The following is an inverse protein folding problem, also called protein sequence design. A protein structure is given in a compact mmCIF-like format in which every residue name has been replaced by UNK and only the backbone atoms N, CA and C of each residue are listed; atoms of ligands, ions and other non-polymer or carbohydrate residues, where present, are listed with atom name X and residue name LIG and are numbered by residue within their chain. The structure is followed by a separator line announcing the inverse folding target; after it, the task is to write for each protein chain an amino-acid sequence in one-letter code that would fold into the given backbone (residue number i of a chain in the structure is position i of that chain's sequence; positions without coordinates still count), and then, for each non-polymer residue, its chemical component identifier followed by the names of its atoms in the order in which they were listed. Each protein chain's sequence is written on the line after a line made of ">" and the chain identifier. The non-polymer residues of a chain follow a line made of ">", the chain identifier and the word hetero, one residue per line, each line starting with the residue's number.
data_IF_707430021561
#
_entry.id   IF_707430021561
#
_cell.length_a   1.000
_cell.length_b   1.000
_cell.length_c   1.000
_cell.angle_alpha   90.00
_cell.angle_beta   90.00
_cell.angle_gamma   90.00
#
_symmetry.space_group_name_H-M   'P 1'
#
loop_
_entity.id
_entity.type
_entity.pdbx_description
1 polymer ?
#
# COMPACT_ATOMS: atom_id res chain seq x y z
N UNK A 1 19.74 59.92 -67.65
CA UNK A 1 19.54 58.76 -68.01
C UNK A 1 20.48 57.52 -67.60
N UNK A 2 19.68 57.06 -66.54
CA UNK A 2 20.25 55.90 -65.80
C UNK A 2 19.65 54.77 -66.07
N UNK A 3 20.30 53.50 -66.27
CA UNK A 3 20.07 52.06 -67.27
C UNK A 3 19.75 51.78 -65.99
N UNK A 4 18.24 51.48 -66.05
CA UNK A 4 17.19 50.01 -65.01
C UNK A 4 18.15 49.03 -65.67
N UNK A 5 19.01 48.84 -64.72
CA UNK A 5 19.46 46.96 -64.72
C UNK A 5 18.74 46.17 -64.96
N UNK A 6 17.69 46.19 -65.48
CA UNK A 6 16.26 44.61 -65.33
C UNK A 6 16.70 43.74 -65.37
N UNK A 7 17.82 42.78 -65.35
CA UNK A 7 18.59 41.20 -65.11
C UNK A 7 18.66 41.62 -63.75
N UNK A 8 19.03 42.79 -62.98
CA UNK A 8 19.08 42.79 -61.30
C UNK A 8 17.45 42.69 -60.91
N UNK A 9 16.23 43.57 -60.90
CA UNK A 9 15.47 43.64 -60.78
C UNK A 9 14.97 42.00 -61.25
N UNK A 10 14.90 41.84 -62.23
CA UNK A 10 14.22 40.39 -62.62
C UNK A 10 14.75 39.39 -61.55
N UNK A 11 16.05 39.23 -61.35
CA UNK A 11 16.79 38.54 -60.20
C UNK A 11 16.16 38.80 -59.16
N UNK A 12 15.85 39.83 -58.11
CA UNK A 12 15.18 40.05 -57.16
C UNK A 12 13.80 39.68 -56.78
N UNK A 13 13.04 39.97 -58.05
CA UNK A 13 11.21 39.32 -58.09
C UNK A 13 11.81 37.89 -58.42
N UNK A 14 12.41 36.89 -58.88
CA UNK A 14 12.37 35.94 -59.14
C UNK A 14 13.23 34.81 -57.88
N UNK A 15 13.82 35.81 -57.23
CA UNK A 15 14.31 35.33 -55.56
C UNK A 15 13.29 34.95 -54.21
N UNK A 16 12.25 36.45 -54.25
CA UNK A 16 10.80 36.52 -53.51
C UNK A 16 10.15 35.69 -54.33
N UNK A 17 10.32 35.10 -54.80
CA UNK A 17 9.52 34.60 -56.10
C UNK A 17 9.16 32.45 -55.14
N UNK A 18 10.56 32.41 -55.40
CA UNK A 18 11.33 31.48 -54.66
C UNK A 18 11.17 31.03 -53.01
N UNK A 19 11.30 31.98 -52.38
CA UNK A 19 11.13 32.43 -51.50
C UNK A 19 9.75 31.96 -50.36
N UNK A 20 8.47 33.03 -51.29
CA UNK A 20 7.00 32.63 -50.92
C UNK A 20 7.12 31.32 -51.61
N UNK A 21 7.77 30.70 -52.42
CA UNK A 21 6.87 29.18 -53.32
C UNK A 21 7.45 28.53 -52.27
N UNK A 22 8.76 28.63 -51.22
CA UNK A 22 9.20 27.47 -50.52
C UNK A 22 8.26 27.54 -49.38
N UNK A 23 7.89 28.72 -48.65
CA UNK A 23 7.12 29.19 -47.34
C UNK A 23 6.15 27.98 -47.56
N UNK A 24 5.32 28.50 -48.91
CA UNK A 24 3.80 27.92 -49.08
C UNK A 24 4.13 26.40 -48.99
N UNK A 25 4.82 25.78 -50.05
CA UNK A 25 5.14 24.48 -50.42
C UNK A 25 5.55 23.56 -48.50
N UNK A 26 5.89 24.13 -47.72
CA UNK A 26 6.08 23.92 -46.16
C UNK A 26 5.38 23.64 -45.67
N UNK A 27 4.43 24.64 -45.94
CA UNK A 27 3.01 25.13 -44.88
C UNK A 27 1.91 23.89 -45.59
N UNK A 28 2.13 23.94 -46.79
CA UNK A 28 1.23 22.23 -47.37
C UNK A 28 1.72 21.13 -46.57
N UNK A 29 3.01 20.84 -46.80
CA UNK A 29 3.26 19.91 -46.14
C UNK A 29 3.13 19.24 -44.81
N UNK A 30 3.07 20.47 -43.86
CA UNK A 30 2.95 20.40 -42.75
C UNK A 30 1.56 20.14 -42.47
N UNK A 31 0.44 20.99 -42.93
CA UNK A 31 -0.77 20.88 -43.45
C UNK A 31 -1.37 18.83 -43.56
N UNK A 32 -0.77 18.44 -44.55
CA UNK A 32 -0.85 17.05 -44.90
C UNK A 32 0.33 16.02 -44.23
N UNK A 33 0.57 16.42 -43.70
CA UNK A 33 1.32 15.63 -42.17
C UNK A 33 0.70 15.42 -41.59
N UNK A 34 0.01 16.76 -40.91
CA UNK A 34 -1.07 16.82 -39.67
C UNK A 34 -1.90 15.94 -40.14
N UNK A 35 -2.89 16.58 -41.10
CA UNK A 35 -4.30 15.57 -41.56
C UNK A 35 -3.79 13.76 -41.99
N UNK A 36 -2.80 13.78 -42.31
CA UNK A 36 -2.43 12.08 -42.12
C UNK A 36 -1.98 11.27 -40.98
N UNK A 37 -1.71 12.74 -39.73
CA UNK A 37 -1.36 12.06 -38.16
C UNK A 37 -2.80 12.40 -37.87
N UNK A 38 -3.94 13.19 -38.11
CA UNK A 38 -5.23 12.67 -37.48
C UNK A 38 -5.86 11.65 -37.95
N UNK A 39 -6.10 10.17 -37.23
CA UNK A 39 -7.44 9.33 -37.27
C UNK A 39 -5.91 8.00 -36.78
N UNK A 40 -6.06 7.89 -35.50
CA UNK A 40 -6.16 6.55 -35.53
C UNK A 40 -6.46 6.48 -33.69
N UNK A 41 -7.74 7.16 -34.11
CA UNK A 41 -8.57 7.37 -32.95
C UNK A 41 -8.70 5.80 -32.49
N UNK A 42 -8.76 5.21 -31.40
CA UNK A 42 -8.58 3.39 -31.06
C UNK A 42 -10.09 3.42 -31.00
N UNK A 43 -10.88 2.51 -31.89
CA UNK A 43 -11.92 2.07 -31.73
C UNK A 43 -12.58 2.26 -30.40
N UNK A 44 -13.72 2.57 -29.99
CA UNK A 44 -14.04 2.99 -28.67
C UNK A 44 -14.46 1.39 -28.37
N UNK A 45 -14.09 1.24 -27.05
CA UNK A 45 -14.15 -0.49 -26.23
C UNK A 45 -15.74 -0.75 -26.47
N UNK A 46 -15.63 -1.33 -27.68
CA UNK A 46 -17.15 -1.98 -27.48
C UNK A 46 -16.88 -3.32 -27.03
N UNK A 47 -16.56 -3.65 -25.82
CA UNK A 47 -16.74 -4.52 -24.71
C UNK A 47 -16.65 -3.41 -23.31
N UNK A 48 -17.92 -3.61 -22.38
CA UNK A 48 -18.03 -3.24 -21.07
C UNK A 48 -17.27 -4.45 -21.05
N UNK A 49 -15.77 -4.16 -19.92
CA UNK A 49 -15.21 -4.78 -19.28
C UNK A 49 -16.53 -6.27 -18.31
N UNK A 50 -15.86 -7.73 -18.82
CA UNK A 50 -16.78 -8.54 -18.35
C UNK A 50 -17.04 -8.21 -16.37
N UNK A 51 -18.14 -8.16 -15.63
CA UNK A 51 -17.74 -7.43 -13.95
C UNK A 51 -16.61 -8.13 -13.68
N UNK A 52 -15.94 -7.80 -13.10
CA UNK A 52 -14.32 -8.68 -12.58
C UNK A 52 -15.28 -9.17 -11.36
N UNK A 53 -14.86 -10.14 -11.29
CA UNK A 53 -15.49 -11.35 -10.07
C UNK A 53 -15.42 -10.61 -8.85
N UNK A 54 -17.23 -9.99 -8.59
CA UNK A 54 -17.20 -9.12 -7.48
C UNK A 54 -16.75 -10.21 -6.07
N UNK A 55 -15.72 -10.39 -5.87
CA UNK A 55 -15.50 -11.85 -5.18
C UNK A 55 -14.63 -10.51 -4.07
N UNK A 56 -15.13 -10.79 -2.87
CA UNK A 56 -14.94 -10.62 -1.81
C UNK A 56 -12.87 -10.73 -1.49
N UNK A 57 -12.34 -8.93 -2.07
CA UNK A 57 -11.24 -8.98 -1.77
C UNK A 57 -10.78 -9.43 0.08
N UNK A 58 -9.56 -10.20 0.23
CA UNK A 58 -9.73 -10.59 1.50
C UNK A 58 -9.69 -8.71 2.27
N UNK A 59 -10.20 -9.65 3.13
CA UNK A 59 -10.20 -8.22 4.26
C UNK A 59 -8.77 -7.74 4.62
N UNK A 60 -8.88 -6.08 4.62
CA UNK A 60 -6.86 -6.16 4.58
C UNK A 60 -7.00 -6.44 6.47
N UNK A 61 -5.97 -6.69 6.04
CA UNK A 61 -5.10 -7.30 7.53
C UNK A 61 -5.11 -6.41 8.89
N UNK A 62 -5.82 -6.91 9.89
CA UNK A 62 -5.86 -5.49 10.59
C UNK A 62 -4.66 -5.72 11.49
N UNK A 63 -4.33 -4.52 12.07
CA UNK A 63 -2.92 -4.29 12.84
C UNK A 63 -2.97 -3.76 14.07
N UNK A 64 -2.39 -3.93 15.41
CA UNK A 64 -2.53 -3.02 16.64
C UNK A 64 -1.14 -2.11 16.48
N UNK A 65 -0.97 -1.38 17.00
CA UNK A 65 0.20 -0.61 17.39
C UNK A 65 0.57 -1.20 19.15
N UNK A 66 1.54 -1.64 19.46
CA UNK A 66 1.93 -1.75 20.97
C UNK A 66 3.17 -1.60 20.87
N UNK A 67 3.66 -0.57 21.94
CA UNK A 67 4.84 0.03 22.02
C UNK A 67 5.44 0.64 20.63
N UNK A 68 6.34 -0.07 20.07
CA UNK A 68 6.62 0.87 18.71
C UNK A 68 6.21 -0.87 17.20
N UNK A 69 5.81 -1.44 17.84
CA UNK A 69 5.51 -2.39 16.78
C UNK A 69 4.49 -2.87 16.62
N UNK A 70 3.52 -3.30 15.29
CA UNK A 70 2.26 -3.31 14.76
C UNK A 70 2.35 -4.97 14.42
N UNK A 71 1.46 -5.37 15.41
CA UNK A 71 1.12 -6.65 15.66
C UNK A 71 -0.34 -6.84 14.94
N UNK A 72 -0.58 -8.36 14.34
CA UNK A 72 -1.64 -8.42 13.37
C UNK A 72 -2.80 -9.05 14.44
N UNK A 73 -4.07 -8.62 13.90
CA UNK A 73 -4.77 -8.59 15.32
C UNK A 73 -5.41 -7.06 15.47
N UNK A 74 -6.41 -6.87 16.30
CA UNK A 74 -6.56 -7.97 17.49
C UNK A 74 -7.89 -8.48 17.12
N UNK A 75 -7.66 -10.25 17.02
CA UNK A 75 -8.64 -11.15 17.05
C UNK A 75 -9.48 -11.97 18.32
N UNK A 76 -10.56 -12.12 18.45
CA UNK A 76 -11.30 -12.84 19.33
C UNK A 76 -10.77 -14.35 19.09
N UNK A 77 -10.84 -14.97 20.13
CA UNK A 77 -10.28 -16.60 20.40
C UNK A 77 -10.96 -17.27 19.17
N UNK A 78 -12.01 -17.04 18.85
CA UNK A 78 -13.00 -17.90 17.78
C UNK A 78 -12.51 -17.45 16.60
N UNK A 79 -11.98 -16.31 15.94
CA UNK A 79 -11.08 -16.00 14.77
C UNK A 79 -9.95 -16.65 14.62
N UNK A 80 -9.26 -16.48 16.28
CA UNK A 80 -8.04 -17.10 15.50
C UNK A 80 -7.89 -18.95 15.54
N UNK A 81 -9.16 -19.64 16.27
CA UNK A 81 -9.25 -21.12 15.83
C UNK A 81 -9.55 -21.04 14.60
N UNK A 82 -10.52 -20.08 14.12
CA UNK A 82 -10.75 -20.56 12.56
C UNK A 82 -9.81 -20.27 11.53
N UNK A 83 -8.60 -19.36 12.29
CA UNK A 83 -7.32 -19.11 11.09
C UNK A 83 -6.33 -20.15 10.64
N UNK A 84 -6.21 -20.18 9.86
CA UNK A 84 -5.71 -21.19 9.17
C UNK A 84 -4.24 -20.62 8.53
N UNK A 85 -3.63 -19.78 9.66
CA UNK A 85 -2.02 -19.02 9.06
C UNK A 85 -0.83 -20.37 9.01
N UNK A 86 -0.46 -20.35 8.03
CA UNK A 86 1.10 -20.98 7.40
C UNK A 86 1.76 -20.50 8.77
N UNK A 87 2.43 -21.13 9.61
CA UNK A 87 3.62 -20.15 10.42
C UNK A 87 4.73 -21.24 9.85
N UNK A 88 5.54 -20.23 9.69
CA UNK A 88 7.10 -20.65 9.25
C UNK A 88 7.85 -20.87 10.17
N UNK A 89 8.59 -22.29 10.39
CA UNK A 89 9.54 -22.50 11.31
C UNK A 89 10.49 -21.81 11.87
N UNK A 90 10.70 -21.12 10.51
CA UNK A 90 12.03 -19.86 10.66
C UNK A 90 11.37 -18.57 11.44
N UNK A 91 10.23 -18.28 11.81
CA UNK A 91 10.19 -17.13 12.49
C UNK A 91 9.56 -17.41 13.81
N UNK A 92 10.05 -16.48 14.98
CA UNK A 92 9.76 -16.03 16.14
C UNK A 92 8.51 -15.16 16.78
N UNK A 93 7.22 -16.28 17.35
CA UNK A 93 6.01 -15.80 16.95
C UNK A 93 5.89 -14.69 19.06
N UNK A 94 6.01 -13.75 19.02
CA UNK A 94 5.32 -13.20 19.82
C UNK A 94 4.07 -12.94 20.07
N UNK A 95 3.20 -12.74 21.11
CA UNK A 95 1.74 -12.73 21.38
C UNK A 95 1.41 -12.09 22.44
N UNK A 96 0.31 -11.13 22.12
CA UNK A 96 -0.33 -9.93 23.46
C UNK A 96 -1.82 -10.33 23.64
N UNK A 97 -1.97 -10.76 24.73
CA UNK A 97 -3.38 -10.60 25.49
C UNK A 97 -3.79 -9.24 25.68
N UNK A 98 -5.08 -9.29 25.38
CA UNK A 98 -5.82 -8.00 24.83
C UNK A 98 -6.98 -7.87 25.85
N UNK A 99 -7.29 -6.78 26.22
CA UNK A 99 -8.72 -6.81 26.99
C UNK A 99 -9.07 -5.40 26.34
N UNK A 100 -10.35 -5.62 26.03
CA UNK A 100 -11.16 -4.39 25.38
C UNK A 100 -11.82 -4.21 26.81
N UNK A 101 -11.65 -2.64 26.93
CA UNK A 101 -12.35 -1.69 27.40
C UNK A 101 -12.88 -0.58 26.90
N UNK A 102 -14.64 -0.40 26.37
CA UNK A 102 -14.91 0.78 25.74
C UNK A 102 -14.55 0.33 24.25
N UNK A 103 -13.29 1.25 23.85
CA UNK A 103 -12.91 1.25 22.37
C UNK A 103 -11.14 1.07 22.52
N UNK A 104 -10.52 1.22 23.87
CA UNK A 104 -9.27 1.19 23.92
C UNK A 104 -8.95 -0.41 24.34
N UNK A 105 -7.23 -1.02 24.18
CA UNK A 105 -7.01 -2.18 24.49
C UNK A 105 -5.87 -2.16 25.78
N UNK A 106 -6.16 -2.57 26.86
CA UNK A 106 -5.18 -2.95 27.79
C UNK A 106 -4.55 -3.61 27.66
N UNK A 107 -3.03 -3.51 27.83
CA UNK A 107 -2.38 -5.31 27.29
C UNK A 107 -1.98 -5.53 28.88
N UNK A 108 -2.63 -6.95 28.80
CA UNK A 108 -2.92 -7.66 29.94
C UNK A 108 -1.42 -8.67 30.27
N UNK A 109 -0.78 -8.96 28.94
CA UNK A 109 0.49 -10.00 28.58
C UNK A 109 0.76 -10.43 27.26
N UNK A 110 2.29 -9.91 27.40
CA UNK A 110 3.51 -10.25 26.11
C UNK A 110 4.24 -11.61 26.70
N UNK A 111 3.82 -12.38 25.02
CA UNK A 111 4.61 -13.54 26.20
C UNK A 111 5.22 -14.42 23.92
N UNK A 112 6.01 -15.27 24.34
CA UNK A 112 6.60 -16.12 22.91
C UNK A 112 6.11 -17.38 23.19
N UNK A 113 6.36 -17.91 21.90
CA UNK A 113 6.33 -19.61 21.65
C UNK A 113 6.78 -20.53 22.87
N UNK A 114 8.41 -19.99 23.59
CA UNK A 114 8.94 -20.55 24.60
C UNK A 114 8.10 -20.97 26.05
N UNK A 115 7.50 -19.78 26.05
CA UNK A 115 6.86 -19.57 27.61
C UNK A 115 5.48 -20.86 27.38
N UNK A 116 5.90 -21.63 28.98
CA UNK A 116 4.73 -22.93 29.29
C UNK A 116 3.72 -22.58 30.05
N UNK A 117 4.00 -21.58 31.56
CA UNK A 117 3.27 -20.82 32.12
C UNK A 117 2.56 -19.28 31.38
N UNK A 118 1.10 -19.63 31.18
CA UNK A 118 0.41 -18.83 31.22
C UNK A 118 -0.56 -18.33 32.19
N UNK A 119 -0.80 -16.64 32.91
CA UNK A 119 -1.66 -16.58 33.57
C UNK A 119 -3.04 -16.59 33.14
N UNK A 120 -3.60 -17.14 32.70
CA UNK A 120 -5.13 -17.29 32.57
C UNK A 120 -5.66 -16.68 33.38
N UNK A 121 -5.60 -16.75 34.97
CA UNK A 121 -6.70 -16.80 35.44
C UNK A 121 -6.84 -15.23 35.78
N UNK A 122 -5.01 -14.27 35.99
CA UNK A 122 -5.02 -13.03 36.18
C UNK A 122 -6.02 -12.02 35.29
N UNK A 123 -5.69 -12.93 33.84
CA UNK A 123 -6.52 -12.07 32.36
C UNK A 123 -7.86 -11.99 32.95
N UNK A 124 -8.77 -12.79 33.18
CA UNK A 124 -9.95 -13.28 33.12
C UNK A 124 -10.12 -11.87 34.52
N UNK A 125 -9.58 -11.90 35.84
CA UNK A 125 -9.64 -11.09 36.64
C UNK A 125 -9.28 -9.48 36.49
N UNK A 126 -8.55 -9.79 35.88
CA UNK A 126 -8.37 -8.19 35.43
C UNK A 126 -9.19 -8.15 34.11
N UNK A 127 -9.99 -8.32 33.34
CA UNK A 127 -10.89 -8.30 32.19
C UNK A 127 -12.27 -8.52 32.18
N UNK A 128 -12.73 -7.94 33.36
CA UNK A 128 -14.41 -8.36 34.07
C UNK A 128 -14.73 -9.78 33.83
N UNK A 129 -14.10 -10.82 34.15
CA UNK A 129 -14.55 -12.15 33.67
C UNK A 129 -15.09 -12.34 32.44
N UNK A 130 -14.94 -11.55 31.13
CA UNK A 130 -15.91 -11.98 30.39
C UNK A 130 -14.67 -12.05 29.04
N UNK A 131 -14.82 -13.49 28.74
CA UNK A 131 -13.78 -13.87 27.63
C UNK A 131 -14.18 -12.99 26.26
N UNK A 132 -15.32 -12.70 26.33
CA UNK A 132 -15.57 -11.76 25.04
C UNK A 132 -14.93 -10.61 24.80
N UNK A 133 -14.28 -9.84 25.72
CA UNK A 133 -13.26 -9.13 26.06
C UNK A 133 -11.88 -9.02 25.60
N UNK A 134 -11.71 -10.39 25.48
CA UNK A 134 -10.00 -10.92 25.24
C UNK A 134 -9.95 -11.37 24.07
N UNK A 135 -9.00 -10.87 23.46
CA UNK A 135 -8.60 -10.15 22.18
C UNK A 135 -6.90 -10.60 22.07
N UNK A 136 -6.63 -11.16 20.96
CA UNK A 136 -5.10 -11.88 20.89
C UNK A 136 -4.45 -10.96 19.91
N UNK A 137 -3.30 -10.76 19.77
CA UNK A 137 -2.57 -10.09 18.48
C UNK A 137 -1.12 -10.56 18.63
N UNK A 138 -0.70 -10.79 16.94
CA UNK A 138 0.18 -11.56 16.91
C UNK A 138 1.70 -10.98 16.47
N UNK A 139 3.07 -11.26 16.43
CA UNK A 139 3.75 -10.28 16.23
C UNK A 139 5.33 -11.20 15.61
N UNK A 140 4.49 -11.60 14.10
CA UNK A 140 5.78 -12.36 13.63
C UNK A 140 6.94 -11.68 12.92
N UNK A 141 8.64 -12.00 13.53
CA UNK A 141 9.40 -11.76 13.36
C UNK A 141 10.57 -12.08 12.99
N UNK A 142 11.70 -12.48 12.32
CA UNK A 142 13.37 -12.89 11.86
C UNK A 142 14.37 -12.50 13.20
N UNK A 143 13.89 -11.69 13.54
CA UNK A 143 14.81 -10.82 14.70
C UNK A 143 14.42 -11.68 16.32
N UNK A 144 15.43 -12.01 17.35
CA UNK A 144 15.48 -12.09 18.95
C UNK A 144 14.19 -11.66 19.39
N UNK A 145 13.80 -12.65 19.97
CA UNK A 145 12.29 -12.44 20.32
C UNK A 145 12.76 -12.02 22.15
N UNK A 146 13.59 -12.49 22.19
CA UNK A 146 13.55 -12.75 24.27
C UNK A 146 13.37 -11.04 23.97
N UNK A 147 14.97 -10.23 23.21
CA UNK A 147 15.03 -8.86 23.27
C UNK A 147 13.96 -8.03 22.79
N UNK A 148 13.05 -7.90 22.09
CA UNK A 148 12.00 -7.61 21.47
C UNK A 148 10.78 -7.45 22.54
N UNK A 149 10.44 -8.76 23.42
CA UNK A 149 9.49 -9.07 24.59
C UNK A 149 10.17 -8.46 25.83
N UNK A 150 11.38 -8.58 25.74
CA UNK A 150 12.44 -7.71 27.04
C UNK A 150 12.06 -6.35 27.38
N UNK A 151 12.20 -5.77 25.80
CA UNK A 151 12.31 -4.35 26.21
C UNK A 151 10.56 -3.91 26.24
N UNK A 152 9.66 -4.79 25.40
CA UNK A 152 8.04 -4.45 25.39
C UNK A 152 7.55 -4.71 27.32
N UNK A 153 7.72 -5.27 27.79
CA UNK A 153 7.31 -6.13 28.91
C UNK A 153 8.03 -4.61 29.96
N UNK A 154 9.39 -4.14 29.73
CA UNK A 154 9.81 -2.97 30.70
C UNK A 154 9.30 -1.70 30.24
N UNK A 155 8.71 -1.44 29.08
CA UNK A 155 7.96 -0.44 28.55
C UNK A 155 6.39 0.26 28.98
N UNK A 156 6.03 -1.36 28.97
CA UNK A 156 4.39 -2.03 29.32
C UNK A 156 3.78 -1.46 30.35
N UNK A 157 5.27 -2.53 30.58
CA UNK A 157 5.21 -3.14 31.92
C UNK A 157 3.32 -3.82 32.10
N UNK A 158 3.17 -4.81 31.50
CA UNK A 158 1.60 -5.74 31.25
C UNK A 158 1.60 -6.02 32.62
N UNK A 159 -0.07 -6.04 32.85
CA UNK A 159 -0.64 -6.43 34.49
C UNK A 159 -0.47 -7.50 34.58
N UNK A 160 -0.10 -8.68 33.52
CA UNK A 160 -0.06 -10.12 34.10
C UNK A 160 1.12 -10.52 33.56
N UNK A 161 2.00 -9.81 33.35
CA UNK A 161 3.35 -10.46 33.38
C UNK A 161 4.50 -11.00 34.91
N UNK A 162 3.92 -12.32 34.52
CA UNK A 162 4.65 -13.28 35.29
C UNK A 162 6.31 -12.58 35.60
N UNK A 163 6.26 -12.59 36.87
CA UNK A 163 7.12 -12.07 37.77
C UNK A 163 8.41 -13.07 37.85
N UNK A 164 9.27 -13.27 37.11
CA UNK A 164 10.57 -14.07 37.00
C UNK A 164 11.45 -13.63 38.44
#
# INVERSE_FOLDING_TARGET
>A
MANFDGKKILSVFLYIFFVILLIVLTFLLVTWLLQKGEVLRPPLPSEEFPPGPLTTFPQPPEFIEIGDYYFSGPWTLETLENASTPISRDLFVLFAILCKRNEEYDIMYIGGTEQKDVDYECWMENCNQEVQNLYFAVFLSSSDPVKIKDNLNRRLNPICSSVE
#
